data_IF_669739410941
#
_entry.id   IF_669739410941
#
_cell.length_a   1.000
_cell.length_b   1.000
_cell.length_c   1.000
_cell.angle_alpha   90.00
_cell.angle_beta   90.00
_cell.angle_gamma   90.00
#
_symmetry.space_group_name_H-M   'P 1'
#
loop_
_entity.id
_entity.type
_entity.pdbx_description
1 polymer ?
#
# COMPACT_ATOMS: atom_id res chain seq x y z
N UNK A 1 -53.78 -49.70 29.56
CA UNK A 1 -54.40 -49.15 28.33
C UNK A 1 -53.44 -47.75 28.30
N UNK A 2 -52.24 -46.81 27.62
CA UNK A 2 -51.92 -45.60 27.71
C UNK A 2 -51.91 -45.79 26.12
N UNK A 3 -52.23 -44.63 25.31
CA UNK A 3 -51.82 -44.67 23.92
C UNK A 3 -50.84 -43.42 24.03
N UNK A 4 -50.20 -43.80 23.26
CA UNK A 4 -49.14 -42.57 23.30
C UNK A 4 -48.95 -41.88 22.11
N UNK A 5 -49.89 -41.04 22.07
CA UNK A 5 -49.63 -39.87 20.87
C UNK A 5 -48.68 -39.92 20.32
N UNK A 6 -48.12 -39.87 19.36
CA UNK A 6 -46.54 -39.27 18.49
C UNK A 6 -47.04 -38.42 17.96
N UNK A 7 -46.85 -36.73 18.77
CA UNK A 7 -46.75 -35.51 17.78
C UNK A 7 -46.04 -35.87 16.62
N UNK A 8 -46.96 -35.78 15.15
CA UNK A 8 -46.67 -35.63 13.68
C UNK A 8 -46.10 -34.20 13.86
N UNK A 9 -44.56 -34.35 13.32
CA UNK A 9 -44.00 -32.68 13.13
C UNK A 9 -44.30 -32.87 11.59
N UNK A 10 -45.08 -31.77 11.35
CA UNK A 10 -45.51 -31.34 10.10
C UNK A 10 -43.99 -30.35 9.34
N UNK A 11 -43.42 -31.66 7.97
CA UNK A 11 -42.26 -30.93 8.18
C UNK A 11 -42.63 -30.23 6.51
N UNK A 12 -42.71 -28.60 6.95
CA UNK A 12 -43.15 -27.60 5.74
C UNK A 12 -42.06 -27.58 4.63
N UNK A 13 -41.59 -27.91 3.49
CA UNK A 13 -40.83 -27.66 2.39
C UNK A 13 -40.79 -26.62 1.50
N UNK A 14 -39.63 -25.82 0.91
CA UNK A 14 -39.92 -24.74 0.77
C UNK A 14 -40.43 -25.02 -0.74
N UNK A 15 -41.19 -24.01 -1.22
CA UNK A 15 -41.61 -23.90 -2.53
C UNK A 15 -40.63 -23.81 -3.22
N UNK A 16 -40.68 -24.15 -4.89
CA UNK A 16 -39.54 -23.61 -6.02
C UNK A 16 -39.53 -22.37 -5.95
N UNK A 17 -40.98 -21.43 -6.26
CA UNK A 17 -41.06 -20.02 -6.37
C UNK A 17 -40.43 -19.45 -5.55
N UNK A 18 -40.57 -19.75 -3.93
CA UNK A 18 -40.09 -18.99 -2.91
C UNK A 18 -38.38 -19.25 -3.02
N UNK A 19 -37.80 -19.96 -3.41
CA UNK A 19 -36.01 -20.02 -4.19
C UNK A 19 -35.98 -19.22 -5.41
N UNK A 20 -36.91 -19.51 -6.35
CA UNK A 20 -36.36 -18.67 -7.28
C UNK A 20 -36.39 -16.77 -7.01
N UNK A 21 -37.54 -16.88 -6.45
CA UNK A 21 -37.42 -14.94 -5.49
C UNK A 21 -36.19 -14.63 -5.01
N UNK A 22 -35.85 -15.64 -3.73
CA UNK A 22 -34.67 -15.32 -3.05
C UNK A 22 -33.50 -15.41 -4.05
N UNK A 23 -33.06 -15.77 -5.28
CA UNK A 23 -31.84 -16.16 -6.09
C UNK A 23 -31.84 -15.16 -6.83
N UNK A 24 -33.33 -14.03 -7.21
CA UNK A 24 -33.43 -13.28 -7.88
C UNK A 24 -33.33 -12.11 -7.02
N UNK A 25 -33.78 -12.09 -6.09
CA UNK A 25 -32.91 -10.72 -4.70
C UNK A 25 -32.11 -10.55 -4.84
N UNK A 26 -31.03 -11.86 -4.37
CA UNK A 26 -29.58 -11.83 -4.12
C UNK A 26 -28.65 -11.29 -5.72
N UNK A 27 -29.50 -12.22 -6.86
CA UNK A 27 -28.03 -11.70 -8.10
C UNK A 27 -28.21 -10.43 -8.10
N UNK A 28 -29.63 -9.42 -7.54
CA UNK A 28 -29.95 -8.00 -7.75
C UNK A 28 -28.86 -6.84 -6.84
N UNK A 29 -28.64 -7.57 -5.78
CA UNK A 29 -28.44 -6.74 -4.81
C UNK A 29 -26.78 -7.25 -4.71
N UNK A 30 -26.11 -8.40 -5.30
CA UNK A 30 -24.95 -8.51 -5.51
C UNK A 30 -24.08 -7.99 -6.68
N UNK A 31 -25.11 -7.79 -7.60
CA UNK A 31 -24.64 -6.67 -8.71
C UNK A 31 -24.10 -5.74 -8.69
N UNK A 32 -25.06 -4.57 -7.78
CA UNK A 32 -24.27 -3.31 -7.12
C UNK A 32 -23.09 -3.55 -6.16
N UNK A 33 -23.15 -4.48 -5.96
CA UNK A 33 -21.79 -4.70 -4.86
C UNK A 33 -20.56 -4.98 -5.65
N UNK A 34 -20.98 -5.61 -6.45
CA UNK A 34 -19.57 -6.12 -7.41
C UNK A 34 -19.22 -4.94 -8.37
N UNK A 35 -19.86 -3.78 -9.18
CA UNK A 35 -19.32 -2.44 -9.49
C UNK A 35 -18.68 -1.61 -8.34
N UNK A 36 -19.14 -1.73 -7.11
CA UNK A 36 -18.46 -0.32 -5.85
C UNK A 36 -17.07 -1.59 -5.40
N UNK A 37 -16.59 -2.36 -5.56
CA UNK A 37 -15.49 -2.99 -5.24
C UNK A 37 -14.67 -2.30 -5.57
N UNK A 38 -14.26 -2.54 -7.37
CA UNK A 38 -13.36 -2.18 -8.05
C UNK A 38 -12.60 -1.06 -7.37
N UNK A 39 -13.23 0.16 -6.96
CA UNK A 39 -12.39 1.69 -7.07
C UNK A 39 -12.60 1.68 -5.26
N UNK A 40 -13.06 0.75 -4.29
CA UNK A 40 -12.95 0.75 -3.10
C UNK A 40 -11.79 -0.26 -2.83
N UNK A 41 -11.20 -0.87 -3.92
CA UNK A 41 -10.24 -1.94 -3.49
C UNK A 41 -9.06 -1.10 -3.64
N UNK A 42 -9.35 0.10 -4.49
CA UNK A 42 -7.72 1.16 -5.18
C UNK A 42 -7.65 2.07 -3.84
N UNK A 43 -8.83 3.09 -3.33
CA UNK A 43 -8.60 3.63 -2.53
C UNK A 43 -7.87 2.81 -1.26
N UNK A 44 -8.31 1.78 -0.78
CA UNK A 44 -7.68 0.87 -0.06
C UNK A 44 -6.46 0.68 -0.18
N UNK A 45 -5.64 0.06 -1.01
CA UNK A 45 -4.36 0.33 -1.22
C UNK A 45 -3.85 1.72 -1.14
N UNK A 46 -4.12 2.78 -1.86
CA UNK A 46 -3.85 4.03 -1.71
C UNK A 46 -3.21 4.34 -0.33
N UNK A 47 -4.49 3.94 0.17
CA UNK A 47 -4.55 4.58 1.77
C UNK A 47 -3.48 3.94 2.65
N UNK A 48 -3.11 2.43 1.92
CA UNK A 48 -2.40 1.89 2.89
C UNK A 48 -0.46 2.41 2.09
N UNK A 49 -0.81 2.74 0.81
CA UNK A 49 0.60 3.37 0.75
C UNK A 49 1.27 4.87 1.44
N UNK A 50 -0.13 5.14 1.18
CA UNK A 50 0.61 6.84 2.61
C UNK A 50 0.69 6.47 3.84
N UNK A 51 -0.10 5.67 4.38
CA UNK A 51 0.51 5.44 5.82
C UNK A 51 1.86 4.35 5.81
N UNK A 52 2.15 3.52 4.73
CA UNK A 52 3.52 3.06 4.72
C UNK A 52 4.39 4.46 4.66
N UNK A 53 4.74 5.00 3.36
CA UNK A 53 5.42 6.45 3.40
C UNK A 53 5.21 6.97 4.86
N UNK A 54 4.68 7.33 5.18
CA UNK A 54 4.60 8.00 6.27
C UNK A 54 5.49 6.91 7.55
N UNK A 55 4.89 5.88 8.08
CA UNK A 55 6.02 4.52 8.80
C UNK A 55 7.55 5.04 8.17
N UNK A 56 7.45 4.94 6.59
CA UNK A 56 9.10 5.09 6.14
C UNK A 56 10.01 6.64 6.62
N UNK A 57 8.92 7.22 6.59
CA UNK A 57 9.12 9.06 6.81
C UNK A 57 9.82 9.09 8.54
N UNK A 58 8.94 8.62 9.10
CA UNK A 58 9.11 8.49 10.71
C UNK A 58 10.69 7.35 11.25
N UNK A 59 10.33 6.36 10.64
CA UNK A 59 11.83 5.91 10.68
C UNK A 59 12.74 6.25 10.50
N UNK A 60 12.98 7.11 9.09
CA UNK A 60 13.75 7.91 8.65
C UNK A 60 14.40 9.44 9.77
N UNK A 61 13.22 10.14 10.26
CA UNK A 61 13.44 11.10 11.37
C UNK A 61 14.03 10.04 12.41
N UNK A 62 13.65 9.74 13.04
CA UNK A 62 14.09 9.17 14.38
C UNK A 62 15.47 8.48 14.07
N UNK A 63 16.08 7.91 12.68
CA UNK A 63 17.46 7.70 12.23
C UNK A 63 18.21 8.93 12.14
N UNK A 64 17.66 10.01 12.02
CA UNK A 64 18.51 10.86 11.42
C UNK A 64 18.66 11.54 13.29
N UNK A 65 18.31 11.48 14.16
CA UNK A 65 18.37 11.89 15.85
C UNK A 65 19.44 11.02 15.82
N UNK A 66 19.56 9.65 15.48
CA UNK A 66 20.37 8.54 15.80
C UNK A 66 21.86 8.37 15.34
N UNK A 67 23.04 8.65 15.97
CA UNK A 67 24.56 8.39 15.54
C UNK A 67 24.57 6.56 15.67
N UNK A 68 23.76 5.76 15.95
CA UNK A 68 23.68 4.19 15.82
C UNK A 68 23.22 4.35 13.68
N UNK A 69 22.26 4.96 13.92
CA UNK A 69 21.78 4.86 11.90
C UNK A 69 23.43 5.24 11.29
N UNK A 70 24.18 6.31 11.70
CA UNK A 70 24.71 6.59 10.96
C UNK A 70 26.50 5.88 10.44
N UNK A 71 26.36 4.79 11.58
CA UNK A 71 27.55 3.76 11.29
C UNK A 71 27.91 2.53 10.48
N UNK A 72 26.87 2.37 10.00
CA UNK A 72 26.69 1.20 8.87
C UNK A 72 27.96 1.95 7.57
N UNK A 73 29.22 1.50 7.79
CA UNK A 73 30.08 2.00 6.43
C UNK A 73 29.56 1.74 5.46
N UNK A 74 29.96 2.70 4.45
CA UNK A 74 29.54 2.88 3.02
C UNK A 74 28.88 3.94 3.18
N UNK A 75 28.90 4.71 2.08
CA UNK A 75 28.22 6.15 1.63
C UNK A 75 26.79 5.82 1.02
N UNK A 76 25.92 5.24 2.31
CA UNK A 76 24.47 4.64 1.84
C UNK A 76 23.97 4.75 2.69
N UNK A 77 23.34 5.75 3.83
CA UNK A 77 22.90 6.09 4.88
C UNK A 77 21.55 5.79 3.97
N UNK A 78 20.92 5.10 3.00
CA UNK A 78 20.41 4.09 2.50
C UNK A 78 20.58 4.20 1.25
N UNK A 79 21.52 2.51 1.12
CA UNK A 79 20.76 1.97 0.07
C UNK A 79 19.54 1.29 0.38
N UNK A 80 18.97 2.36 -0.26
CA UNK A 80 17.80 1.68 -0.87
C UNK A 80 18.75 0.31 -1.98
N UNK A 81 18.18 -0.61 -1.35
CA UNK A 81 18.90 -2.21 -2.52
C UNK A 81 17.76 -1.58 -3.30
N UNK A 82 17.63 -0.47 -4.06
CA UNK A 82 17.34 -0.30 -5.26
C UNK A 82 17.89 -1.88 -6.40
N UNK A 83 16.50 -2.71 -6.49
CA UNK A 83 17.20 -3.90 -7.56
C UNK A 83 17.29 -3.04 -8.89
N UNK A 84 17.62 -3.90 -9.97
CA UNK A 84 17.72 -3.25 -11.63
C UNK A 84 16.58 -2.11 -11.65
N UNK A 85 15.40 -1.80 -11.16
CA UNK A 85 14.32 -1.16 -11.25
C UNK A 85 14.26 -0.09 -10.37
N UNK A 86 15.61 0.02 -9.45
CA UNK A 86 15.33 1.22 -8.62
C UNK A 86 14.46 1.00 -7.36
N UNK A 87 13.66 -0.04 -7.04
CA UNK A 87 12.39 0.06 -6.21
C UNK A 87 13.20 -0.42 -4.86
N UNK A 88 12.71 -0.10 -3.63
CA UNK A 88 13.08 -0.29 -2.28
C UNK A 88 12.97 -1.58 -1.83
N UNK A 89 13.58 -2.43 -2.24
CA UNK A 89 13.78 -3.95 -2.14
C UNK A 89 14.92 -4.50 -0.34
N UNK A 90 15.21 -4.09 -0.01
CA UNK A 90 16.19 -4.28 1.76
C UNK A 90 16.16 -2.99 1.88
N UNK A 91 15.62 -2.35 2.81
CA UNK A 91 16.38 -1.23 3.60
C UNK A 91 15.55 -1.21 5.01
N UNK A 92 17.00 -2.23 5.88
CA UNK A 92 16.49 -1.77 7.21
C UNK A 92 17.16 -0.12 7.68
N UNK A 93 15.88 1.06 7.92
CA UNK A 93 16.23 1.81 8.21
C UNK A 93 16.81 1.80 9.72
N UNK A 94 18.05 1.81 9.46
CA UNK A 94 18.88 1.09 10.91
C UNK A 94 17.30 0.05 12.01
N UNK A 95 17.63 0.76 13.47
CA UNK A 95 16.60 -0.03 14.66
C UNK A 95 15.75 0.26 13.80
N UNK A 96 14.96 1.03 14.09
CA UNK A 96 14.06 1.44 13.77
C UNK A 96 12.70 0.71 12.80
N UNK A 97 13.08 0.76 11.58
CA UNK A 97 12.69 -0.75 10.41
C UNK A 97 13.42 -1.68 10.09
N UNK A 98 13.07 -2.74 10.36
CA UNK A 98 13.91 -3.94 9.79
C UNK A 98 13.26 -4.45 8.66
N UNK A 99 12.05 -3.95 8.69
CA UNK A 99 11.34 -4.13 6.96
C UNK A 99 10.77 -3.28 6.62
N UNK A 100 10.51 -3.31 4.89
CA UNK A 100 10.07 -2.44 4.64
C UNK A 100 8.36 -3.06 4.34
N UNK A 101 7.07 -1.89 4.72
CA UNK A 101 5.86 -2.74 4.32
C UNK A 101 5.85 -2.63 2.48
N UNK A 102 5.39 -4.39 2.53
CA UNK A 102 5.25 -4.79 1.17
C UNK A 102 4.07 -4.13 0.44
N UNK A 103 4.17 -3.19 -0.90
CA UNK A 103 3.63 -2.68 -1.34
C UNK A 103 2.14 -3.50 -2.08
N UNK A 104 0.57 -2.87 -1.64
CA UNK A 104 -0.41 -3.93 -1.54
C UNK A 104 -1.08 -4.22 -3.08
N UNK A 105 -0.65 -3.96 -3.81
CA UNK A 105 -0.84 -4.23 -4.60
C UNK A 105 0.03 -5.18 -6.02
N UNK A 106 1.11 -5.67 -4.69
CA UNK A 106 2.00 -6.68 -5.55
C UNK A 106 2.86 -6.05 -6.90
N UNK A 107 2.58 -5.04 -7.06
CA UNK A 107 3.34 -4.41 -8.65
C UNK A 107 4.96 -4.42 -8.81
N UNK A 108 5.35 -4.72 -9.52
CA UNK A 108 6.54 -4.60 -10.17
C UNK A 108 6.84 -3.11 -10.81
N UNK A 109 6.44 -2.19 -10.17
CA UNK A 109 6.73 -1.00 -10.64
C UNK A 109 8.69 -0.50 -10.81
N UNK A 110 8.80 0.10 -11.99
CA UNK A 110 10.54 0.98 -12.03
C UNK A 110 10.09 1.98 -11.31
N UNK A 111 11.06 2.17 -9.81
CA UNK A 111 11.61 3.57 -9.87
C UNK A 111 12.02 4.62 -10.39
N UNK A 112 11.53 5.76 -10.86
CA UNK A 112 12.74 6.73 -11.64
C UNK A 112 13.29 6.90 -10.74
N UNK A 113 14.98 7.32 -11.78
CA UNK A 113 15.77 8.11 -10.98
C UNK A 113 15.75 9.47 -11.72
N UNK A 114 16.38 10.48 -11.49
CA UNK A 114 16.15 11.94 -11.84
C UNK A 114 16.74 11.46 -13.21
N UNK A 115 17.24 10.40 -14.08
CA UNK A 115 17.64 10.58 -15.96
C UNK A 115 16.91 9.45 -16.58
N UNK A 116 15.57 8.86 -16.02
CA UNK A 116 15.29 8.13 -16.28
C UNK A 116 13.72 8.33 -16.50
N UNK A 117 13.67 8.65 -18.05
CA UNK A 117 12.29 8.53 -18.68
C UNK A 117 11.11 7.66 -18.27
N UNK A 118 11.51 6.15 -17.26
CA UNK A 118 10.08 5.84 -17.42
C UNK A 118 9.58 5.48 -16.01
N UNK A 119 7.88 6.13 -16.42
CA UNK A 119 6.84 6.15 -15.53
C UNK A 119 6.72 5.66 -14.37
N UNK A 120 7.03 5.63 -13.19
CA UNK A 120 6.84 4.79 -12.35
C UNK A 120 5.36 4.14 -12.87
N UNK A 121 5.04 2.72 -12.54
CA UNK A 121 3.81 2.22 -12.25
C UNK A 121 3.60 2.20 -11.00
N UNK A 122 1.97 2.45 -10.59
CA UNK A 122 1.58 2.13 -10.13
C UNK A 122 1.95 0.57 -9.02
N UNK A 123 2.75 1.04 -7.51
CA UNK A 123 3.21 -0.10 -7.39
C UNK A 123 4.77 -0.22 -6.74
N UNK A 124 5.44 0.61 -6.57
CA UNK A 124 6.26 0.54 -5.83
C UNK A 124 6.91 1.79 -4.71
N UNK A 125 7.57 1.55 -3.65
CA UNK A 125 8.24 2.36 -2.74
C UNK A 125 9.29 2.78 -3.49
N UNK A 126 9.66 4.19 -3.59
CA UNK A 126 11.04 4.93 -3.98
C UNK A 126 11.28 5.61 -3.32
N UNK A 127 12.41 6.01 -3.28
CA UNK A 127 13.01 7.18 -2.91
C UNK A 127 14.78 7.53 -3.43
N UNK A 128 14.89 8.57 -2.38
CA UNK A 128 16.80 9.38 -2.52
C UNK A 128 17.24 9.44 -1.56
N UNK A 129 18.28 9.69 -1.34
CA UNK A 129 19.09 10.35 0.05
C UNK A 129 20.19 10.99 -0.49
N UNK A 130 20.81 12.09 0.30
CA UNK A 130 22.02 12.56 0.19
C UNK A 130 23.00 11.23 0.80
N UNK A 131 24.27 12.04 -0.07
CA UNK A 131 25.58 11.35 0.72
C UNK A 131 25.73 10.84 1.83
N UNK A 132 25.33 11.65 2.65
CA UNK A 132 25.83 11.75 3.96
C UNK A 132 24.20 12.00 4.82
N UNK A 133 23.26 11.36 4.17
CA UNK A 133 22.00 10.92 4.37
C UNK A 133 21.55 11.86 5.18
N UNK A 134 21.63 13.27 5.19
CA UNK A 134 20.88 14.18 5.82
C UNK A 134 19.74 14.97 5.36
N UNK A 135 19.57 14.36 4.02
CA UNK A 135 18.16 14.65 3.15
C UNK A 135 17.60 13.13 2.58
N UNK A 136 16.47 12.99 2.44
CA UNK A 136 16.07 11.89 2.01
C UNK A 136 14.64 12.43 1.53
N UNK A 137 14.04 11.60 0.24
CA UNK A 137 12.81 11.71 -0.41
C UNK A 137 12.30 10.43 -0.69
N UNK A 138 11.34 10.24 0.03
CA UNK A 138 10.10 9.03 -0.42
C UNK A 138 9.27 8.71 -1.11
N UNK A 139 8.57 8.24 -2.18
CA UNK A 139 7.19 8.58 -2.45
C UNK A 139 6.47 7.55 -2.96
N UNK A 140 4.98 7.41 -3.49
CA UNK A 140 4.76 6.44 -4.02
C UNK A 140 3.55 6.85 -4.95
N UNK A 141 3.65 6.20 -6.23
CA UNK A 141 2.53 6.58 -7.08
C UNK A 141 0.94 6.21 -6.43
N UNK A 142 0.47 6.61 -6.44
CA UNK A 142 -1.15 6.24 -6.38
C UNK A 142 -2.22 5.80 -7.67
N UNK A 143 -3.39 5.00 -7.43
CA UNK A 143 -4.23 4.61 -8.24
C UNK A 143 -4.77 5.57 -9.02
N UNK A 144 -4.79 6.88 -8.72
CA UNK A 144 -5.40 8.35 -9.42
C UNK A 144 -4.73 8.76 -10.16
N UNK A 145 -3.03 8.52 -10.32
CA UNK A 145 -1.83 9.12 -11.36
C UNK A 145 -0.76 9.74 -10.24
N UNK A 146 -1.41 10.68 -8.78
CA UNK A 146 -0.72 11.65 -7.81
C UNK A 146 0.21 10.96 -7.31
N UNK A 147 0.89 11.54 -6.82
CA UNK A 147 1.70 10.79 -5.91
C UNK A 147 2.14 11.23 -4.96
N UNK A 148 2.12 10.65 -3.44
CA UNK A 148 2.23 11.20 -2.28
C UNK A 148 3.62 10.74 -1.42
N UNK A 149 4.51 11.45 -1.50
CA UNK A 149 6.17 12.11 -1.06
C UNK A 149 5.83 12.86 0.53
N UNK A 150 6.96 12.21 0.71
CA UNK A 150 7.56 12.61 1.79
C UNK A 150 8.92 12.58 2.29
N UNK A 151 9.44 13.26 2.97
CA UNK A 151 10.78 14.30 3.20
C UNK A 151 11.11 14.79 4.78
N UNK A 152 12.27 15.17 4.76
CA UNK A 152 12.77 16.01 6.36
C UNK A 152 11.50 17.32 6.04
N UNK A 153 11.48 17.45 5.24
CA UNK A 153 10.36 18.65 5.30
C UNK A 153 8.70 18.68 5.60
N UNK A 154 8.42 17.84 5.47
CA UNK A 154 6.85 16.58 5.11
C UNK A 154 6.57 16.18 4.34
N UNK A 155 5.51 15.93 4.31
CA UNK A 155 4.82 14.64 3.12
C UNK A 155 3.56 15.88 2.99
N UNK A 156 3.69 15.68 1.44
CA UNK A 156 2.45 16.23 0.51
C UNK A 156 1.61 15.26 -0.81
N UNK A 157 0.79 15.33 -0.81
CA UNK A 157 0.75 15.11 -2.52
C UNK A 157 1.09 16.19 -3.34
N UNK A 158 1.66 15.63 -4.49
CA UNK A 158 2.11 15.94 -5.81
C UNK A 158 1.29 15.23 -7.37
N UNK A 159 1.64 16.07 -8.27
CA UNK A 159 1.14 15.61 -9.28
C UNK A 159 2.51 15.02 -10.62
N UNK A 160 3.54 15.36 -9.97
CA UNK A 160 4.69 14.65 -10.57
C UNK A 160 5.31 13.90 -9.65
N UNK A 161 6.27 13.30 -10.15
CA UNK A 161 7.48 12.48 -9.54
C UNK A 161 8.61 13.85 -8.95
N UNK A 162 9.05 13.95 -7.95
CA UNK A 162 10.45 14.53 -7.12
C UNK A 162 11.17 14.06 -8.09
N UNK A 163 11.86 14.99 -8.81
CA UNK A 163 13.33 14.63 -10.05
C UNK A 163 14.33 14.45 -9.17
N UNK A 164 14.45 15.25 -7.79
CA UNK A 164 15.63 15.72 -7.06
C UNK A 164 15.08 15.40 -5.48
N UNK A 165 15.94 15.56 -4.50
CA UNK A 165 15.89 15.78 -3.44
C UNK A 165 15.35 17.36 -3.22
N UNK A 166 15.77 18.33 -3.74
CA UNK A 166 15.16 19.57 -3.78
C UNK A 166 13.92 19.51 -4.84
N UNK A 167 13.68 18.82 -4.78
CA UNK A 167 11.82 18.58 -4.96
C UNK A 167 10.96 18.27 -4.90
N UNK A 168 11.65 17.40 -3.50
CA UNK A 168 10.84 16.76 -2.48
C UNK A 168 10.20 18.26 -1.76
N UNK A 169 8.74 17.60 -1.06
CA UNK A 169 8.28 18.48 0.10
C UNK A 169 9.22 18.72 0.97
#
# INVERSE_FOLDING_TARGET
>A
MQLSETMKHSKKGFTLIELLVVIAVIGMLASIVLVALGPARARARDAKRVSDIRQISTAMELCYGDTSCNTVNDSTFLAIAADANQRLTTTVVGTYMPTLPTEPGGGSATCTTAASTVESAAGAYCGYTSAAGAEYCVYARLSDGRVFAASEKGSQYMTIIPASLAACP
#
